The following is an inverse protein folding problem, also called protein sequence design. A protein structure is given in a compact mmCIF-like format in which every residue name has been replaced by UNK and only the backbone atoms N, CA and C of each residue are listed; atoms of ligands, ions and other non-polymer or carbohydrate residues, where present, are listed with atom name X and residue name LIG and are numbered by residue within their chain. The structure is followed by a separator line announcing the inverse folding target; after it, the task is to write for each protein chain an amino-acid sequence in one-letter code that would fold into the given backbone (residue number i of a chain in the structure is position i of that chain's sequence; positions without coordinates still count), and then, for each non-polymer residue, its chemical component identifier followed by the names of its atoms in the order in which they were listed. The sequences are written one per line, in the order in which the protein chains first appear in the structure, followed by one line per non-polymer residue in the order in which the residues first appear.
data_IF_507190095483
#
_entry.id   IF_507190095483
#
_cell.length_a   1.000
_cell.length_b   1.000
_cell.length_c   1.000
_cell.angle_alpha   90.00
_cell.angle_beta   90.00
_cell.angle_gamma   90.00
#
_symmetry.space_group_name_H-M   'P 1'
#
loop_
_entity.id
_entity.type
_entity.pdbx_description
1 polymer ?
#
# COMPACT_ATOMS: atom_id res chain seq x y z
N UNK A 1 7.41 -2.08 6.46
CA UNK A 1 8.56 -2.28 6.23
C UNK A 1 9.46 -2.15 4.88
N UNK A 2 10.29 -0.96 4.17
CA UNK A 2 10.94 -1.13 3.20
C UNK A 2 12.31 -0.84 3.26
N UNK A 3 13.10 -1.23 2.59
CA UNK A 3 14.47 -1.06 2.39
C UNK A 3 14.99 -0.71 0.83
N UNK A 4 16.01 0.06 1.10
CA UNK A 4 16.75 0.32 -0.42
C UNK A 4 17.00 -1.38 -0.63
N UNK A 5 16.84 -1.68 -2.23
CA UNK A 5 17.09 -2.99 -2.53
C UNK A 5 18.92 -3.08 -3.48
N UNK A 6 18.46 -1.85 -4.12
CA UNK A 6 19.83 -1.33 -4.91
C UNK A 6 20.23 -0.58 -5.23
N UNK A 7 21.81 -0.03 -4.81
CA UNK A 7 21.71 1.06 -4.69
C UNK A 7 22.03 1.77 -6.33
N UNK A 8 21.25 2.66 -6.68
CA UNK A 8 20.82 3.06 -7.17
C UNK A 8 21.83 3.31 -8.65
N UNK A 9 22.83 2.93 -8.73
CA UNK A 9 23.34 3.25 -9.89
C UNK A 9 22.48 3.41 -11.33
N UNK A 10 21.55 2.61 -10.89
CA UNK A 10 20.44 2.29 -11.94
C UNK A 10 18.95 2.49 -11.61
N UNK A 11 18.40 3.40 -11.92
CA UNK A 11 16.89 3.76 -11.50
C UNK A 11 16.21 3.24 -12.20
N UNK A 12 15.33 2.71 -11.92
CA UNK A 12 13.90 1.73 -12.76
C UNK A 12 12.77 2.90 -13.30
N UNK A 13 12.54 3.05 -14.54
CA UNK A 13 10.92 4.21 -15.16
C UNK A 13 10.08 3.25 -14.84
N UNK A 14 9.10 3.85 -13.96
CA UNK A 14 7.83 3.09 -13.82
C UNK A 14 7.03 1.95 -14.53
N UNK A 15 7.94 1.86 -15.92
CA UNK A 15 6.99 0.76 -16.70
C UNK A 15 8.27 -0.51 -16.43
N UNK A 16 9.29 -0.15 -16.19
CA UNK A 16 10.25 -1.33 -15.74
C UNK A 16 9.70 -1.50 -14.51
N UNK A 17 9.91 -0.82 -13.58
CA UNK A 17 9.32 -1.52 -12.06
C UNK A 17 8.14 -2.02 -12.15
N UNK A 18 7.10 -1.45 -13.34
CA UNK A 18 5.85 -2.82 -12.91
C UNK A 18 5.86 -3.55 -13.59
N UNK A 19 6.58 -3.88 -14.75
CA UNK A 19 7.14 -5.42 -15.39
C UNK A 19 8.05 -6.07 -14.51
N UNK A 20 9.09 -5.82 -13.49
CA UNK A 20 9.63 -6.58 -12.61
C UNK A 20 9.00 -6.95 -11.51
N UNK A 21 8.13 -5.80 -10.87
CA UNK A 21 7.12 -6.30 -9.92
C UNK A 21 6.43 -7.49 -10.37
N UNK A 22 5.73 -7.55 -11.88
CA UNK A 22 4.87 -8.54 -11.88
C UNK A 22 5.58 -9.97 -12.09
N UNK A 23 6.93 -10.42 -12.02
CA UNK A 23 7.68 -11.36 -12.16
C UNK A 23 8.19 -11.87 -10.56
N UNK A 24 7.73 -10.45 -9.63
CA UNK A 24 8.76 -10.96 -8.33
C UNK A 24 8.41 -11.55 -8.11
N UNK A 25 8.84 -12.34 -6.96
CA UNK A 25 8.30 -13.20 -5.94
C UNK A 25 8.10 -12.54 -4.46
N UNK A 26 8.62 -11.56 -4.62
CA UNK A 26 8.76 -10.39 -3.45
C UNK A 26 7.75 -8.95 -3.74
N UNK A 27 7.45 -8.33 -2.68
CA UNK A 27 7.18 -7.21 -3.33
C UNK A 27 8.17 -6.56 -2.53
N UNK A 28 7.46 -4.72 -3.99
CA UNK A 28 8.62 -4.14 -3.66
C UNK A 28 7.87 -2.71 -3.66
N UNK A 29 8.17 -1.73 -2.66
CA UNK A 29 7.82 -0.12 -2.86
C UNK A 29 8.38 0.33 -4.21
N UNK A 30 8.19 1.43 -5.00
CA UNK A 30 8.67 2.45 -5.70
C UNK A 30 8.36 3.84 -5.80
N UNK A 31 9.77 4.53 -5.55
CA UNK A 31 9.24 5.95 -5.57
C UNK A 31 10.38 6.80 -6.54
N UNK A 32 10.04 7.35 -7.34
CA UNK A 32 10.79 7.84 -8.20
C UNK A 32 12.23 7.58 -8.94
N UNK A 33 12.37 6.28 -9.38
CA UNK A 33 13.24 5.67 -9.59
C UNK A 33 13.74 4.15 -9.03
N UNK A 34 13.09 4.33 -7.61
CA UNK A 34 13.93 3.73 -6.22
C UNK A 34 13.18 2.44 -5.86
N UNK A 35 13.71 1.33 -5.54
CA UNK A 35 12.82 0.34 -5.45
C UNK A 35 13.47 -0.04 -4.00
N UNK A 36 11.88 -0.43 -3.02
CA UNK A 36 12.55 -1.08 -1.98
C UNK A 36 11.96 -2.53 -1.66
N UNK A 37 12.39 -3.25 -1.41
CA UNK A 37 11.67 -4.48 -0.98
C UNK A 37 11.13 -4.30 0.20
N UNK A 38 9.84 -4.83 0.13
CA UNK A 38 8.91 -5.37 1.35
C UNK A 38 9.68 -5.69 2.58
N UNK A 39 9.81 -5.69 3.83
CA UNK A 39 10.09 -6.46 4.97
C UNK A 39 8.97 -7.45 5.47
N UNK A 40 9.31 -8.83 5.82
CA UNK A 40 8.26 -9.56 6.29
C UNK A 40 8.17 -8.92 7.83
N UNK A 41 6.64 -9.28 8.34
CA UNK A 41 6.07 -8.62 9.05
C UNK A 41 5.83 -10.27 10.36
N UNK A 42 5.91 -9.18 11.58
CA UNK A 42 5.80 -10.53 12.87
C UNK A 42 4.18 -10.37 13.09
N UNK A 43 4.18 -11.42 13.89
CA UNK A 43 2.59 -12.20 14.12
C UNK A 43 1.61 -11.07 14.66
N UNK A 44 1.83 -9.92 15.28
CA UNK A 44 1.00 -9.43 16.02
C UNK A 44 0.62 -8.60 14.41
N UNK A 45 1.15 -7.72 14.14
CA UNK A 45 0.88 -6.96 12.54
C UNK A 45 0.15 -8.06 11.52
N UNK A 46 0.36 -8.99 11.17
CA UNK A 46 -0.08 -10.01 10.62
C UNK A 46 -1.67 -10.50 11.23
N UNK A 47 -1.92 -10.44 12.27
CA UNK A 47 -3.52 -10.71 12.90
C UNK A 47 -4.14 -9.30 12.93
N UNK A 48 -3.60 -8.04 13.25
CA UNK A 48 -4.04 -7.27 13.21
C UNK A 48 -4.81 -6.47 11.74
N UNK A 49 -3.43 -6.93 10.86
CA UNK A 49 -4.04 -6.73 9.44
C UNK A 49 -5.26 -7.84 9.27
N UNK A 50 -4.94 -9.07 9.32
CA UNK A 50 -6.36 -9.77 8.90
C UNK A 50 -7.41 -9.94 9.50
N UNK A 51 -7.49 -9.25 10.95
CA UNK A 51 -9.03 -8.86 11.72
C UNK A 51 -9.62 -8.18 11.26
N UNK A 52 -8.32 -6.26 10.63
CA UNK A 52 -9.32 -5.49 10.28
C UNK A 52 -9.64 -5.81 8.99
N UNK A 53 -8.57 -6.49 8.01
CA UNK A 53 -9.64 -6.77 6.81
C UNK A 53 -11.07 -7.37 6.71
N UNK A 54 -11.16 -8.44 7.90
CA UNK A 54 -12.24 -9.42 8.29
C UNK A 54 -13.46 -8.60 8.40
N UNK A 55 -13.11 -7.90 9.46
CA UNK A 55 -14.18 -6.84 10.27
C UNK A 55 -15.27 -5.51 9.10
N UNK A 56 -14.00 -5.17 8.52
CA UNK A 56 -14.37 -4.19 7.14
C UNK A 56 -14.80 -5.19 6.50
N UNK A 57 -14.75 -6.43 5.74
CA UNK A 57 -15.38 -7.03 5.03
C UNK A 57 -17.08 -7.19 5.19
N UNK A 58 -17.03 -7.44 6.93
CA UNK A 58 -17.96 -8.30 7.41
C UNK A 58 -19.14 -6.46 7.66
N UNK A 59 -18.82 -5.85 8.12
CA UNK A 59 -19.25 -4.74 7.99
C UNK A 59 -19.67 -3.87 6.34
N UNK A 60 -18.87 -4.20 5.65
CA UNK A 60 -19.39 -3.34 4.28
C UNK A 60 -19.46 -4.52 3.28
N UNK A 61 -20.13 -5.51 3.22
CA UNK A 61 -20.62 -6.71 3.09
C UNK A 61 -22.04 -6.36 1.90
N UNK A 62 -22.92 -5.48 2.17
CA UNK A 62 -24.09 -5.34 1.46
C UNK A 62 -23.72 -3.87 0.82
N UNK A 63 -22.61 -3.39 0.72
CA UNK A 63 -22.10 -2.08 0.64
C UNK A 63 -21.37 -2.02 -0.77
N UNK A 64 -21.28 -0.93 -1.85
CA UNK A 64 -20.29 -1.41 -3.33
C UNK A 64 -18.94 -1.04 -3.19
N UNK A 65 -18.50 -2.06 -2.03
CA UNK A 65 -16.95 -1.39 -1.30
C UNK A 65 -16.43 -2.75 -1.86
N UNK A 66 -14.79 -2.64 -2.29
CA UNK A 66 -14.12 -3.45 -1.86
C UNK A 66 -12.88 -3.38 -0.96
N UNK A 67 -12.61 -4.20 -0.29
CA UNK A 67 -11.39 -4.33 0.86
C UNK A 67 -9.99 -5.21 0.28
N UNK A 68 -8.97 -4.56 0.28
CA UNK A 68 -8.01 -5.23 -0.56
C UNK A 68 -6.45 -5.43 0.80
N UNK A 69 -6.40 -6.54 0.77
CA UNK A 69 -4.95 -6.73 1.97
C UNK A 69 -3.68 -6.33 0.68
N UNK A 70 -2.99 -6.82 2.11
CA UNK A 70 -1.13 -5.82 1.56
C UNK A 70 -0.97 -6.34 0.24
N UNK A 71 -1.66 -7.50 -0.73
CA UNK A 71 -0.68 -7.93 -1.80
C UNK A 71 -1.48 -7.01 -2.98
N UNK A 72 -2.39 -5.39 -2.67
CA UNK A 72 -2.43 -4.42 -3.64
C UNK A 72 -1.83 -3.80 -3.71
N UNK A 73 -1.06 -3.41 -4.66
CA UNK A 73 -0.91 -1.73 -4.86
C UNK A 73 -1.65 -0.88 -4.76
N UNK A 74 -1.09 0.30 -4.40
CA UNK A 74 -1.75 1.48 -4.32
C UNK A 74 -0.71 2.45 -5.31
N UNK A 75 -1.01 3.16 -6.17
CA UNK A 75 -0.47 4.59 -6.92
C UNK A 75 -0.81 5.82 -5.89
N UNK A 76 0.29 6.33 -5.48
CA UNK A 76 0.33 7.13 -4.74
C UNK A 76 -0.11 8.46 -5.62
N UNK A 77 0.83 8.56 -6.76
CA UNK A 77 0.94 9.82 -7.58
C UNK A 77 1.59 9.12 -8.72
N UNK A 78 1.98 9.44 -9.84
CA UNK A 78 2.94 9.15 -10.83
C UNK A 78 4.13 8.82 -10.25
N UNK A 79 4.70 6.83 -10.46
CA UNK A 79 6.37 7.53 -9.53
C UNK A 79 5.74 7.33 -8.53
N UNK A 80 4.81 6.92 -7.56
CA UNK A 80 4.85 6.16 -6.10
C UNK A 80 3.77 5.38 -6.14
N UNK A 81 4.36 4.21 -5.83
CA UNK A 81 3.68 2.97 -5.20
C UNK A 81 3.97 2.35 -4.32
N UNK A 82 3.21 2.23 -3.38
CA UNK A 82 2.76 0.98 -2.19
C UNK A 82 2.22 -0.21 -1.93
N UNK A 83 2.54 -0.56 -0.92
CA UNK A 83 1.33 -2.03 -0.47
C UNK A 83 1.25 -1.14 0.79
N UNK A 84 -0.15 -0.48 1.34
CA UNK A 84 -0.42 -0.35 2.42
C UNK A 84 -1.05 -1.98 3.14
N UNK A 85 -1.57 -1.90 4.78
CA UNK A 85 -1.54 -2.91 5.21
C UNK A 85 -3.31 -3.88 4.98
N UNK A 86 -3.91 -2.83 4.76
CA UNK A 86 -5.56 -2.60 4.36
C UNK A 86 -6.25 -1.57 3.63
N UNK A 87 -6.75 -1.67 2.36
CA UNK A 87 -6.99 -0.48 1.58
C UNK A 87 -8.47 -0.79 1.30
N UNK A 88 -9.59 0.01 1.02
CA UNK A 88 -11.05 0.06 1.02
C UNK A 88 -11.24 1.29 -0.29
N UNK A 89 -12.03 0.71 -1.08
CA UNK A 89 -12.42 1.83 -2.23
C UNK A 89 -14.20 1.46 -2.34
N UNK A 90 -14.97 2.34 -2.73
CA UNK A 90 -16.43 2.12 -2.85
C UNK A 90 -16.84 2.80 -3.95
N UNK A 91 -17.69 2.14 -4.43
CA UNK A 91 -18.26 3.10 -5.37
C UNK A 91 -17.94 3.09 -7.15
N UNK A 92 -17.44 3.89 -7.47
CA UNK A 92 -16.54 3.89 -8.44
C UNK A 92 -14.89 3.56 -8.17
N UNK A 93 -14.76 2.25 -8.82
CA UNK A 93 -13.52 0.96 -8.36
C UNK A 93 -12.50 1.24 -9.59
N UNK A 94 -11.51 1.94 -9.39
CA UNK A 94 -10.29 2.05 -10.38
C UNK A 94 -9.03 1.27 -10.63
N UNK A 95 -8.95 0.51 -11.14
CA UNK A 95 -8.09 -0.22 -11.10
C UNK A 95 -6.43 0.42 -12.24
N UNK A 96 -5.56 -0.50 -12.68
CA UNK A 96 -4.80 -0.10 -13.59
C UNK A 96 -5.43 -1.31 -14.86
N UNK A 97 -4.55 -1.07 -15.94
CA UNK A 97 -5.06 -2.05 -16.88
C UNK A 97 -5.12 -4.02 -16.68
N UNK A 98 -4.06 -3.89 -15.46
CA UNK A 98 -3.70 -5.43 -15.20
C UNK A 98 -4.67 -5.20 -13.51
N UNK A 99 -5.32 -4.77 -13.36
CA UNK A 99 -5.98 -5.30 -12.14
C UNK A 99 -5.28 -5.55 -11.11
N UNK A 100 -4.09 -4.58 -10.99
CA UNK A 100 -2.76 -4.73 -10.18
C UNK A 100 -2.57 -3.74 -8.96
N UNK A 101 -3.01 -2.34 -9.72
CA UNK A 101 -2.59 -1.67 -8.74
C UNK A 101 -3.79 -0.59 -8.52
N UNK A 102 -4.78 -0.54 -7.65
CA UNK A 102 -5.86 0.11 -7.13
C UNK A 102 -5.57 1.85 -7.27
N UNK A 103 -6.22 3.13 -8.23
CA UNK A 103 -6.18 4.26 -8.32
C UNK A 103 -6.68 4.95 -7.24
N UNK A 104 -7.51 4.73 -6.52
CA UNK A 104 -8.49 5.55 -5.94
C UNK A 104 -9.20 5.14 -5.14
N UNK A 105 -8.18 4.67 -3.62
CA UNK A 105 -8.75 4.10 -2.29
C UNK A 105 -8.97 5.37 -1.71
N UNK A 106 -10.30 5.12 -0.98
CA UNK A 106 -10.97 6.31 -0.27
C UNK A 106 -10.88 6.22 1.35
N UNK A 107 -9.63 4.69 1.98
CA UNK A 107 -9.16 4.24 3.27
C UNK A 107 -8.31 3.74 3.28
N UNK A 108 -7.14 3.80 3.89
CA UNK A 108 -5.86 3.09 4.17
C UNK A 108 -5.79 3.08 5.77
N UNK A 109 -5.34 1.80 6.16
CA UNK A 109 -4.98 1.43 7.33
C UNK A 109 -3.59 0.13 7.47
N UNK A 110 -2.96 1.22 8.21
CA UNK A 110 -1.26 0.83 8.15
C UNK A 110 -1.13 0.68 9.54
N UNK A 111 -0.60 -0.65 9.42
CA UNK A 111 -0.26 -1.22 11.35
C UNK A 111 1.42 -0.80 11.58
N UNK A 112 1.89 -0.01 12.79
CA UNK A 112 3.01 0.59 12.60
C UNK A 112 3.71 -0.59 13.72
N UNK A 113 4.66 -0.31 13.80
CA UNK A 113 6.09 -0.71 14.65
C UNK A 113 6.53 0.60 15.19
N UNK A 114 7.63 0.25 16.55
CA UNK A 114 8.07 1.13 17.22
C UNK A 114 8.88 2.12 16.56
N UNK A 115 9.72 0.70 15.23
CA UNK A 115 10.98 1.42 14.60
C UNK A 115 10.07 2.16 13.24
N UNK A 116 9.06 2.15 12.85
CA UNK A 116 8.81 2.50 11.95
C UNK A 116 7.39 4.09 12.23
N UNK A 117 7.18 4.18 13.38
CA UNK A 117 6.07 4.85 13.61
C UNK A 117 6.41 6.59 13.46
N UNK A 118 7.42 6.77 13.37
CA UNK A 118 7.68 8.28 13.25
C UNK A 118 7.79 8.32 11.91
N UNK A 119 8.14 7.84 10.85
CA UNK A 119 8.15 7.49 9.38
C UNK A 119 6.92 7.63 8.97
N UNK A 120 5.89 6.81 9.47
CA UNK A 120 5.02 6.61 9.05
C UNK A 120 3.92 7.33 9.31
N UNK A 121 3.93 8.21 10.62
CA UNK A 121 2.97 9.53 10.97
C UNK A 121 3.46 10.59 10.12
N UNK A 122 4.81 10.63 9.83
CA UNK A 122 5.49 12.04 9.25
C UNK A 122 5.30 11.89 7.68
N UNK A 123 6.28 11.16 6.99
CA UNK A 123 6.38 11.32 5.52
C UNK A 123 5.14 10.09 4.65
N UNK A 124 4.54 9.16 5.12
CA UNK A 124 3.85 8.54 4.63
C UNK A 124 2.32 9.04 5.08
N UNK A 125 2.09 9.61 5.87
CA UNK A 125 1.02 10.00 6.06
C UNK A 125 0.90 11.54 5.26
N UNK A 126 1.47 12.07 4.67
CA UNK A 126 1.46 12.95 3.66
C UNK A 126 1.54 12.68 2.80
N UNK A 127 2.61 12.16 2.39
CA UNK A 127 2.43 11.21 0.84
C UNK A 127 1.09 10.77 0.46
N UNK A 128 0.38 9.90 1.45
CA UNK A 128 -0.71 9.04 1.45
C UNK A 128 -1.89 10.30 0.90
N UNK A 129 -1.96 11.39 1.53
CA UNK A 129 -3.08 13.00 1.43
C UNK A 129 -2.56 12.87 -0.04
N UNK A 130 -1.89 12.85 -0.40
CA UNK A 130 -1.47 13.24 -2.04
C UNK A 130 -2.75 12.62 -2.99
N UNK A 131 -3.36 11.70 -2.57
CA UNK A 131 -4.78 10.72 -3.42
C UNK A 131 -5.67 11.79 -3.11
N UNK A 132 -6.37 12.36 -4.19
CA UNK A 132 -7.53 12.95 -4.04
C UNK A 132 -8.83 12.65 -3.64
N UNK A 133 -9.11 10.69 -3.95
CA UNK A 133 -9.74 9.87 -3.37
C UNK A 133 -9.50 9.70 -1.86
N UNK A 134 -8.25 9.81 -1.65
CA UNK A 134 -8.39 9.43 0.21
C UNK A 134 -9.35 10.43 1.03
N UNK A 135 -10.35 9.65 2.05
CA UNK A 135 -10.71 10.40 2.95
C UNK A 135 -10.42 9.89 4.31
N UNK A 136 -9.59 9.04 4.53
CA UNK A 136 -9.21 8.69 5.91
C UNK A 136 -8.00 7.67 5.93
N UNK A 137 -6.26 8.23 6.66
CA UNK A 137 -5.31 7.36 6.92
C UNK A 137 -6.04 6.79 8.77
N UNK A 138 -5.98 5.64 8.65
CA UNK A 138 -6.08 5.28 9.52
C UNK A 138 -4.43 4.39 10.26
N UNK A 139 -4.18 4.58 11.32
CA UNK A 139 -2.80 4.09 11.82
C UNK A 139 -2.99 3.27 12.85
N UNK A 140 -2.55 1.77 13.06
CA UNK A 140 -3.13 1.18 14.19
C UNK A 140 -1.66 0.74 14.61
N UNK A 141 -1.13 1.55 15.78
CA UNK A 141 -0.30 0.87 16.52
C UNK A 141 0.05 -0.30 17.51
N UNK A 142 1.20 -0.76 17.14
CA UNK A 142 1.65 -2.64 17.54
C UNK A 142 1.82 -2.19 19.41
#
# INVERSE_FOLDING_TARGET
MSQALAKKETLMSVAEYLAFEAKSKRKHEYMDGEVFAMAGVKRNHSLIGSNATTDLNIQLREKPCEVHGSDIKIRIREGHYVYPDVSVVCNEINFDANNTTLLNPIVIFEVLSKSTEARDRGDKAEDYFKLESLQNYVMILL
#
